data_IF_596002657759
#
_entry.id   IF_596002657759
#
_cell.length_a   1.000
_cell.length_b   1.000
_cell.length_c   1.000
_cell.angle_alpha   90.00
_cell.angle_beta   90.00
_cell.angle_gamma   90.00
#
_symmetry.space_group_name_H-M   'P 1'
#
loop_
_entity.id
_entity.type
_entity.pdbx_description
1 polymer ?
#
# COMPACT_ATOMS: atom_id res chain seq x y z
N UNK A 1 7.71 10.73 2.57
CA UNK A 1 6.40 10.58 2.27
C UNK A 1 5.91 11.19 1.16
N UNK A 2 5.99 13.12 1.62
CA UNK A 2 5.01 13.76 0.14
C UNK A 2 5.55 13.44 -1.14
N UNK A 3 7.05 13.21 -1.12
CA UNK A 3 7.78 13.70 -2.37
C UNK A 3 7.83 11.51 -3.36
N UNK A 4 7.40 10.59 -2.33
CA UNK A 4 6.61 9.68 -3.00
C UNK A 4 4.93 9.31 -3.39
N UNK A 5 4.03 10.14 -2.69
CA UNK A 5 3.03 10.51 -2.93
C UNK A 5 2.89 11.18 -4.23
N UNK A 6 3.83 12.59 -4.32
CA UNK A 6 3.80 13.52 -5.35
C UNK A 6 4.72 12.35 -6.84
N UNK A 7 5.65 10.98 -6.45
CA UNK A 7 6.12 10.56 -7.40
C UNK A 7 4.70 9.79 -7.96
N UNK A 8 4.00 8.99 -6.95
CA UNK A 8 3.01 7.50 -7.21
C UNK A 8 1.78 8.54 -8.02
N UNK A 9 1.39 9.97 -8.35
CA UNK A 9 0.51 10.92 -8.49
C UNK A 9 1.34 10.90 -10.45
N UNK A 10 2.83 11.03 -10.08
CA UNK A 10 3.16 11.50 -11.56
C UNK A 10 3.10 9.78 -11.94
N UNK A 11 3.43 8.77 -11.46
CA UNK A 11 2.73 7.52 -12.38
C UNK A 11 1.73 6.81 -12.70
N UNK A 12 0.93 7.76 -12.05
CA UNK A 12 -0.94 7.31 -12.71
C UNK A 12 -0.84 8.37 -13.38
N UNK A 13 -0.71 9.97 -13.64
CA UNK A 13 -0.63 10.62 -14.90
C UNK A 13 -0.25 9.81 -16.02
N UNK A 14 0.90 9.45 -15.82
CA UNK A 14 1.75 8.64 -17.32
C UNK A 14 1.53 7.17 -17.50
N UNK A 15 0.20 6.88 -16.33
CA UNK A 15 -0.72 5.56 -16.73
C UNK A 15 0.63 4.30 -16.49
N UNK A 16 1.62 4.39 -16.13
CA UNK A 16 2.63 3.67 -15.94
C UNK A 16 1.93 2.69 -14.48
N UNK A 17 1.23 1.66 -14.64
CA UNK A 17 0.97 0.95 -13.95
C UNK A 17 1.88 0.34 -13.02
N UNK A 18 2.92 -0.60 -13.42
CA UNK A 18 3.57 -1.21 -12.71
C UNK A 18 4.29 -0.24 -11.64
N UNK A 19 4.84 0.75 -12.43
CA UNK A 19 5.81 1.81 -11.20
C UNK A 19 4.99 2.08 -10.21
N UNK A 20 3.37 2.86 -10.79
CA UNK A 20 2.50 3.14 -9.89
C UNK A 20 2.05 2.09 -8.86
N UNK A 21 1.90 0.84 -9.08
CA UNK A 21 1.97 -0.34 -8.19
C UNK A 21 3.05 -0.77 -7.09
N UNK A 22 4.07 -0.62 -7.33
CA UNK A 22 5.11 -0.84 -6.54
C UNK A 22 5.84 0.03 -5.47
N UNK A 23 5.10 1.21 -6.12
CA UNK A 23 5.45 2.66 -5.04
C UNK A 23 4.48 2.34 -4.26
N UNK A 24 2.91 2.20 -4.77
CA UNK A 24 1.70 2.04 -3.72
C UNK A 24 2.21 0.61 -2.28
N UNK A 25 1.85 0.05 -3.55
CA UNK A 25 2.99 -1.30 -2.56
C UNK A 25 3.75 -1.18 -1.31
N UNK A 26 4.82 -0.24 -1.56
CA UNK A 26 5.78 -0.09 -0.82
C UNK A 26 5.60 1.40 0.41
N UNK A 27 4.48 2.10 0.14
CA UNK A 27 4.21 3.13 0.96
C UNK A 27 3.84 2.75 2.29
N UNK A 28 2.99 1.67 2.41
CA UNK A 28 2.62 1.27 3.99
C UNK A 28 3.37 0.73 4.34
N UNK A 29 4.64 -0.15 4.34
CA UNK A 29 5.56 -0.64 4.62
C UNK A 29 6.42 0.48 5.48
N UNK A 30 6.47 1.85 4.61
CA UNK A 30 7.42 2.72 5.19
C UNK A 30 6.85 3.77 6.12
N UNK A 31 5.13 4.11 5.66
CA UNK A 31 4.80 4.51 6.94
C UNK A 31 4.22 3.64 8.00
N UNK A 32 4.32 2.26 8.35
CA UNK A 32 4.07 1.46 9.18
C UNK A 32 5.55 1.28 10.25
N UNK A 33 6.78 1.33 9.00
CA UNK A 33 7.99 1.80 10.27
C UNK A 33 7.74 2.79 11.21
N UNK A 34 7.73 3.84 10.66
CA UNK A 34 7.21 4.92 11.43
C UNK A 34 6.43 4.84 12.43
N UNK A 35 4.89 4.19 12.39
CA UNK A 35 4.03 4.23 13.10
C UNK A 35 4.21 3.15 14.29
N UNK A 36 5.06 2.07 13.88
CA UNK A 36 5.31 0.91 14.75
C UNK A 36 6.68 0.30 14.92
N UNK A 37 7.55 0.80 14.94
CA UNK A 37 9.20 0.36 14.74
C UNK A 37 9.82 -0.83 15.48
N UNK A 38 8.75 -0.92 16.76
CA UNK A 38 9.00 -2.40 17.40
C UNK A 38 8.21 -3.52 16.83
N UNK A 39 7.10 -3.02 15.83
CA UNK A 39 6.62 -4.54 15.40
C UNK A 39 6.95 -4.80 14.20
N UNK A 40 6.69 -6.35 14.23
CA UNK A 40 7.77 -6.87 12.58
C UNK A 40 6.89 -6.22 11.44
N UNK A 41 7.81 -6.93 10.46
CA UNK A 41 7.10 -5.74 9.28
C UNK A 41 5.58 -6.03 8.55
N UNK A 42 5.29 -7.50 8.83
CA UNK A 42 4.00 -7.55 8.43
C UNK A 42 2.85 -7.31 9.39
N UNK A 43 3.06 -7.12 10.49
CA UNK A 43 2.27 -6.54 11.50
C UNK A 43 2.30 -5.14 11.20
N UNK A 44 3.30 -4.17 11.24
CA UNK A 44 3.12 -3.13 11.28
C UNK A 44 2.65 -2.21 9.66
N UNK A 45 3.22 -3.21 8.42
CA UNK A 45 2.31 -2.84 7.34
C UNK A 45 0.70 -3.18 7.67
N UNK A 46 0.74 -4.28 8.19
CA UNK A 46 -1.27 -4.99 8.19
C UNK A 46 -1.72 -3.95 8.73
N UNK A 47 -1.48 -3.27 10.08
CA UNK A 47 -1.89 -2.33 10.91
C UNK A 47 -2.03 -0.67 10.28
N UNK A 48 -1.02 -0.47 9.90
CA UNK A 48 -1.51 0.97 8.93
C UNK A 48 -1.93 0.53 8.03
N UNK A 49 -2.07 -0.20 6.87
CA UNK A 49 -2.61 -0.62 6.12
C UNK A 49 -4.27 -0.54 6.15
N UNK A 50 -5.09 -1.06 7.09
CA UNK A 50 -5.99 -1.41 7.75
C UNK A 50 -6.66 -0.18 8.82
N UNK A 51 -5.85 0.65 8.82
CA UNK A 51 -6.09 1.97 9.69
C UNK A 51 -6.86 2.59 8.69
N UNK A 52 -5.57 3.15 7.49
CA UNK A 52 -5.56 4.06 6.60
C UNK A 52 -6.39 3.84 5.56
N UNK A 53 -6.51 2.42 5.01
CA UNK A 53 -7.18 2.54 3.24
C UNK A 53 -8.08 1.19 3.92
N UNK A 54 -8.01 0.37 4.32
CA UNK A 54 -8.61 -1.34 4.56
C UNK A 54 -10.11 -0.75 4.81
N UNK A 55 -10.47 0.46 5.17
CA UNK A 55 -12.39 0.52 5.46
C UNK A 55 -12.66 0.58 4.39
N UNK A 56 -12.16 0.99 2.84
CA UNK A 56 -12.45 0.59 1.61
C UNK A 56 -12.69 -0.51 1.29
N UNK A 57 -12.21 -1.20 1.80
CA UNK A 57 -11.93 -2.47 1.29
C UNK A 57 -12.91 -3.70 2.27
N UNK A 58 -13.88 -3.08 2.65
CA UNK A 58 -14.62 -3.67 3.72
C UNK A 58 -15.88 -3.65 3.18
N UNK A 59 -17.02 -5.02 2.90
CA UNK A 59 -18.05 -5.39 2.88
C UNK A 59 -19.29 -5.59 4.27
N UNK A 60 -20.38 -5.26 4.07
CA UNK A 60 -21.12 -5.30 5.19
C UNK A 60 -22.19 -6.83 4.86
N UNK A 61 -22.18 -7.72 5.92
CA UNK A 61 -23.01 -9.12 5.31
C UNK A 61 -23.93 -9.00 6.63
N UNK A 62 -24.78 -9.58 6.57
CA UNK A 62 -25.65 -9.79 8.06
C UNK A 62 -25.21 -10.39 9.03
N UNK A 63 -23.57 -10.74 9.01
CA UNK A 63 -23.07 -11.59 10.15
C UNK A 63 -21.65 -10.59 10.59
N UNK A 64 -21.65 -8.84 10.12
CA UNK A 64 -21.01 -7.57 10.44
C UNK A 64 -20.22 -7.57 9.43
N UNK A 65 -19.59 -6.98 9.41
CA UNK A 65 -18.37 -6.42 8.26
C UNK A 65 -17.39 -6.97 8.26
N UNK A 66 -16.89 -7.52 6.55
CA UNK A 66 -15.83 -8.65 6.91
C UNK A 66 -15.34 -7.19 5.18
N UNK A 67 -13.55 -8.47 5.59
CA UNK A 67 -12.74 -7.46 4.97
C UNK A 67 -12.75 -8.23 3.67
N UNK A 68 -12.50 -7.59 2.29
CA UNK A 68 -12.88 -8.18 1.21
C UNK A 68 -10.96 -8.43 0.85
N UNK A 69 -10.43 -7.47 1.28
CA UNK A 69 -9.02 -6.99 1.04
C UNK A 69 -8.08 -7.08 2.30
N UNK A 70 -7.34 -7.51 3.41
CA UNK A 70 -7.06 -6.95 4.56
C UNK A 70 -5.15 -6.49 4.19
N UNK A 71 -4.81 -6.08 5.39
CA UNK A 71 -3.72 -4.82 5.24
C UNK A 71 -2.61 -6.42 5.19
N UNK A 72 -2.67 -7.63 5.99
CA UNK A 72 -2.07 -8.96 5.40
C UNK A 72 -2.11 -9.32 4.43
N UNK A 73 -3.20 -9.59 3.56
CA UNK A 73 -3.50 -10.02 2.35
C UNK A 73 -2.53 -8.78 1.27
N UNK A 74 -2.96 -7.73 1.53
CA UNK A 74 -1.86 -6.39 0.52
C UNK A 74 -0.24 -6.58 1.18
N UNK A 75 -0.31 -6.71 2.12
CA UNK A 75 1.55 -7.57 2.32
C UNK A 75 2.03 -8.41 1.92
N UNK A 76 1.02 -9.46 1.90
CA UNK A 76 1.32 -10.74 1.07
C UNK A 76 1.46 -11.07 -0.45
N UNK A 77 0.55 -9.88 -1.12
CA UNK A 77 0.48 -9.81 -2.93
C UNK A 77 1.61 -8.26 -2.77
N UNK A 78 2.28 -7.46 -1.83
CA UNK A 78 3.64 -6.80 -1.88
C UNK A 78 4.64 -7.52 -2.15
N UNK A 79 4.61 -8.74 -1.61
CA UNK A 79 5.84 -9.59 -1.42
C UNK A 79 5.85 -10.27 -2.48
N UNK A 80 4.60 -10.71 -3.07
CA UNK A 80 4.36 -11.76 -4.19
C UNK A 80 5.03 -11.02 -5.64
N UNK A 81 4.42 -9.27 -5.47
CA UNK A 81 4.51 -8.45 -6.63
C UNK A 81 6.25 -7.86 -6.95
N UNK A 82 7.06 -7.88 -5.58
CA UNK A 82 7.77 -7.61 -5.12
C UNK A 82 9.22 -8.41 -5.11
N UNK A 83 9.09 -9.97 -5.13
CA UNK A 83 9.47 -10.79 -5.80
C UNK A 83 10.60 -10.92 -4.20
N UNK A 84 10.09 -10.21 -2.95
CA UNK A 84 10.64 -10.48 -1.99
C UNK A 84 10.54 -11.83 -0.76
N UNK A 85 11.83 -12.79 -0.83
CA UNK A 85 11.89 -13.75 -0.44
C UNK A 85 10.87 -14.04 1.06
N UNK A 86 10.11 -14.75 1.50
CA UNK A 86 9.69 -14.55 2.99
C UNK A 86 10.51 -16.02 3.13
N UNK A 87 11.05 -16.11 5.15
CA UNK A 87 11.75 -16.94 5.37
C UNK A 87 10.75 -18.06 5.53
N UNK A 88 11.74 -19.28 4.49
CA UNK A 88 10.96 -20.76 5.23
C UNK A 88 10.34 -21.20 5.65
N UNK A 89 11.45 -21.16 7.07
CA UNK A 89 10.54 -21.61 8.20
C UNK A 89 9.49 -21.01 8.63
N UNK A 90 8.66 -20.18 8.15
CA UNK A 90 7.61 -19.61 8.99
C UNK A 90 6.04 -20.50 8.14
N UNK A 91 6.41 -21.45 7.22
CA UNK A 91 5.73 -22.13 6.70
C UNK A 91 4.80 -20.78 5.86
N UNK A 92 5.43 -19.74 5.78
CA UNK A 92 4.39 -18.51 4.64
C UNK A 92 4.92 -18.06 3.69
N UNK A 93 5.63 -18.92 2.96
CA UNK A 93 5.68 -19.17 1.44
C UNK A 93 4.80 -19.46 0.33
N UNK A 94 4.19 -20.73 0.95
CA UNK A 94 2.96 -20.74 0.09
C UNK A 94 1.62 -19.53 -0.10
N UNK A 95 1.61 -19.15 1.11
CA UNK A 95 0.86 -17.77 1.45
C UNK A 95 1.10 -16.47 0.69
N UNK A 96 2.39 -16.31 0.32
CA UNK A 96 2.77 -15.71 -0.74
C UNK A 96 2.22 -15.94 -2.23
N UNK A 97 2.65 -17.29 -2.69
CA UNK A 97 2.65 -17.87 -3.76
C UNK A 97 1.13 -17.51 -4.28
N UNK A 98 0.34 -17.88 -3.06
CA UNK A 98 -1.32 -17.88 -3.45
C UNK A 98 -2.15 -16.39 -3.30
N UNK A 99 -0.84 -15.54 -3.16
CA UNK A 99 -1.39 -13.99 -3.29
C UNK A 99 -2.25 -13.29 -4.76
N UNK A 100 -1.02 -13.98 -5.81
CA UNK A 100 -1.10 -13.85 -7.01
C UNK A 100 -2.33 -14.52 -7.96
N UNK A 101 -2.78 -15.62 -7.51
CA UNK A 101 -4.04 -16.64 -7.62
C UNK A 101 -5.39 -15.82 -6.70
N UNK A 102 -4.67 -15.22 -5.38
CA UNK A 102 -5.84 -14.37 -4.74
C UNK A 102 -6.80 -13.45 -5.65
N UNK A 103 -5.14 -12.40 -5.81
CA UNK A 103 -5.73 -11.15 -5.97
C UNK A 103 -5.01 -10.65 -7.64
N UNK A 104 -5.80 -9.86 -7.93
CA UNK A 104 -5.37 -9.73 -9.31
C UNK A 104 -5.62 -8.39 -9.74
N UNK A 105 -4.76 -7.34 -10.35
CA UNK A 105 -4.73 -6.09 -10.76
C UNK A 105 -5.02 -5.74 -11.82
N UNK A 106 -6.43 -4.85 -12.36
CA UNK A 106 -7.10 -4.65 -13.61
C UNK A 106 -7.12 -3.21 -13.95
N UNK A 107 -7.24 -3.23 -15.31
CA UNK A 107 -8.04 -1.28 -15.74
C UNK A 107 -9.22 -1.77 -16.19
N UNK A 108 -9.97 -2.60 -15.88
CA UNK A 108 -11.56 -2.48 -16.71
C UNK A 108 -12.43 -1.78 -15.41
N UNK A 109 -13.17 -0.37 -15.52
CA UNK A 109 -13.52 0.40 -14.39
C UNK A 109 -14.52 -0.12 -13.62
N UNK A 110 -14.90 -0.78 -14.09
CA UNK A 110 -16.15 -1.63 -13.24
C UNK A 110 -15.82 -2.31 -12.15
N UNK A 111 -14.33 -2.89 -12.03
CA UNK A 111 -13.64 -4.31 -11.65
C UNK A 111 -12.85 -4.02 -10.83
N UNK A 112 -13.44 -3.39 -9.69
CA UNK A 112 -12.71 -2.90 -8.03
C UNK A 112 -13.73 -3.83 -7.18
N UNK A 113 -12.57 -4.46 -6.05
CA UNK A 113 -13.60 -5.36 -4.71
C UNK A 113 -14.65 -6.40 -5.79
N UNK A 114 -13.90 -7.09 -6.79
CA UNK A 114 -15.36 -7.92 -7.25
C UNK A 114 -14.27 -9.19 -7.91
N UNK A 115 -14.96 -10.63 -7.43
CA UNK A 115 -14.27 -11.30 -7.83
C UNK A 115 -14.37 -11.98 -9.17
N UNK A 116 -13.62 -12.44 -9.59
CA UNK A 116 -13.83 -13.36 -11.42
C UNK A 116 -12.74 -13.83 -10.97
N UNK A 117 -13.08 -15.11 -11.54
CA UNK A 117 -12.33 -16.28 -11.72
C UNK A 117 -11.32 -17.04 -10.65
N UNK A 118 -12.39 -16.76 -8.97
CA UNK A 118 -11.87 -17.40 -8.01
C UNK A 118 -10.34 -16.19 -7.18
N UNK A 119 -10.43 -15.09 -8.05
CA UNK A 119 -9.66 -13.91 -7.85
C UNK A 119 -10.45 -12.71 -7.34
N UNK A 120 -9.95 -11.76 -6.32
CA UNK A 120 -10.31 -10.71 -6.23
C UNK A 120 -9.68 -9.46 -7.11
N UNK A 121 -10.12 -8.53 -8.26
CA UNK A 121 -10.33 -7.93 -8.70
C UNK A 121 -9.77 -6.67 -7.90
N UNK A 122 -8.54 -5.67 -8.69
CA UNK A 122 -8.55 -5.01 -7.84
C UNK A 122 -8.34 -4.05 -8.94
N UNK A 123 -9.25 -2.80 -9.41
CA UNK A 123 -8.68 -1.94 -10.36
C UNK A 123 -7.74 -0.94 -10.24
N UNK A 124 -6.27 -0.91 -10.95
CA UNK A 124 -5.34 -0.61 -10.30
C UNK A 124 -4.86 0.91 -10.09
N UNK A 125 -5.57 1.77 -10.68
CA UNK A 125 -5.58 3.44 -10.21
C UNK A 125 -6.19 3.70 -9.19
N UNK A 126 -7.62 2.82 -9.51
CA UNK A 126 -8.39 3.33 -7.67
C UNK A 126 -7.25 2.37 -6.51
N UNK A 127 -6.96 1.61 -6.54
CA UNK A 127 -6.10 0.85 -5.53
C UNK A 127 -5.01 2.06 -4.93
N UNK A 128 -4.26 2.60 -5.82
CA UNK A 128 -3.16 3.60 -5.96
C UNK A 128 -3.66 5.19 -5.09
N UNK A 129 -5.00 5.89 -5.63
CA UNK A 129 -5.52 6.35 -5.13
C UNK A 129 -6.01 6.24 -3.64
N UNK A 130 -6.45 4.90 -3.32
CA UNK A 130 -6.82 4.64 -2.24
C UNK A 130 -5.73 5.12 -0.92
N UNK A 131 -4.54 4.28 -1.54
CA UNK A 131 -3.30 4.34 -0.72
C UNK A 131 -2.67 5.36 -0.83
N UNK A 132 -2.76 6.60 -1.42
CA UNK A 132 -2.43 7.95 -1.63
C UNK A 132 -3.03 8.49 -0.38
N UNK A 133 -4.42 8.85 -0.55
CA UNK A 133 -5.44 9.07 0.23
C UNK A 133 -5.33 8.91 2.29
N UNK A 134 -4.98 7.29 1.78
CA UNK A 134 -4.47 6.84 2.65
C UNK A 134 -2.88 7.49 3.86
N UNK A 135 -2.15 8.01 2.59
CA UNK A 135 -0.70 8.33 3.04
C UNK A 135 -1.18 9.64 3.20
N UNK A 136 -1.68 10.28 2.82
CA UNK A 136 -2.03 11.88 3.07
C UNK A 136 -2.69 11.99 4.14
N UNK A 137 -3.72 11.01 4.77
CA UNK A 137 -4.76 10.86 5.69
C UNK A 137 -3.62 10.41 6.86
N UNK A 138 -3.04 10.00 6.98
CA UNK A 138 -1.88 9.44 7.81
C UNK A 138 -0.63 10.50 8.11
N UNK A 139 -0.55 11.16 6.92
CA UNK A 139 0.52 12.56 7.12
C UNK A 139 -0.46 13.55 8.10
N UNK A 140 -1.23 14.11 7.70
CA UNK A 140 -2.25 14.72 8.54
C UNK A 140 -2.00 14.52 10.18
N UNK A 141 -2.14 13.14 10.76
CA UNK A 141 -2.25 12.58 11.71
C UNK A 141 -1.32 12.66 12.83
N UNK A 142 -0.46 13.01 12.25
CA UNK A 142 1.31 12.77 12.70
C UNK A 142 2.23 13.81 12.41
N UNK A 143 1.40 15.05 11.95
CA UNK A 143 1.72 16.40 12.12
C UNK A 143 2.09 17.07 13.11
N UNK A 144 1.49 16.45 14.20
CA UNK A 144 1.76 17.43 15.59
C UNK A 144 2.36 16.14 16.26
N UNK A 145 3.09 14.87 15.73
CA UNK A 145 4.01 14.00 16.52
C UNK A 145 5.36 14.20 16.12
N UNK A 146 6.25 15.27 17.07
CA UNK A 146 7.57 15.85 16.60
C UNK A 146 8.57 14.41 16.76
N UNK A 147 8.02 13.34 17.28
CA UNK A 147 9.17 12.10 17.32
C UNK A 147 8.74 10.91 15.88
N UNK A 148 7.73 11.25 15.43
CA UNK A 148 7.52 10.47 14.30
C UNK A 148 7.72 11.10 13.19
N UNK A 149 7.49 13.05 13.15
CA UNK A 149 8.33 13.62 12.01
C UNK A 149 9.41 14.07 11.67
N UNK A 150 10.40 13.51 13.30
CA UNK A 150 11.44 13.61 12.84
C UNK A 150 12.10 12.18 12.16
N UNK A 151 11.75 11.03 12.73
CA UNK A 151 12.07 9.90 12.14
C UNK A 151 11.94 9.66 10.18
N UNK A 152 10.34 10.25 10.06
CA UNK A 152 10.42 10.65 8.72
C UNK A 152 11.15 11.41 7.91
N UNK A 153 11.20 12.10 8.59
CA UNK A 153 12.55 13.39 8.16
C UNK A 153 14.37 12.81 7.51
N UNK A 154 14.11 11.93 8.54
CA UNK A 154 15.66 11.08 9.09
C UNK A 154 15.83 10.61 7.77
N UNK A 155 14.66 9.65 7.77
CA UNK A 155 14.24 8.59 6.69
C UNK A 155 14.70 9.12 4.64
N UNK A 156 14.73 10.67 4.67
CA UNK A 156 14.43 11.11 3.59
C UNK A 156 15.34 12.11 3.02
N UNK A 157 16.14 12.02 3.58
CA UNK A 157 17.06 13.38 2.91
C UNK A 157 17.51 12.90 1.42
N UNK A 158 16.64 12.94 0.72
CA UNK A 158 16.90 13.12 -1.02
C UNK A 158 16.41 15.00 -1.09
N UNK A 159 17.42 15.37 -1.34
CA UNK A 159 17.74 16.90 -2.50
C UNK A 159 17.67 16.48 -3.31
N UNK A 160 16.49 16.95 -3.84
CA UNK A 160 15.59 16.83 -5.34
C UNK A 160 15.89 18.19 -5.91
N UNK A 161 16.87 18.38 -6.88
CA UNK A 161 17.09 19.57 -7.66
C UNK A 161 15.55 19.96 -7.53
N UNK A 162 15.33 21.85 -7.09
CA UNK A 162 14.05 22.04 -7.00
C UNK A 162 13.89 22.56 -9.21
N UNK A 163 13.06 21.75 -9.46
CA UNK A 163 12.37 21.85 -10.87
C UNK A 163 12.58 23.83 -11.29
N UNK A 164 13.69 24.31 -11.71
CA UNK A 164 13.33 25.36 -12.15
C UNK A 164 12.92 24.72 -13.65
N UNK A 165 12.04 25.72 -13.62
CA UNK A 165 10.92 25.35 -15.24
C UNK A 165 12.15 25.84 -16.26
N UNK A 166 12.24 24.30 -16.87
CA UNK A 166 12.64 24.67 -18.29
C UNK A 166 11.16 25.86 -18.96
N UNK A 167 11.94 26.61 -19.12
CA UNK A 167 11.76 27.92 -20.44
C UNK A 167 11.68 27.66 -21.48
#
# INVERSE_FOLDING_TARGET
MQVFVASLEQCLKAKNWPAALCLALTLPEMAGAVDSPESAAPQRYAQWFDKWVGVKYRTRLLSGQQALFSGFDCYALRCAMLYQEQDPEAGRRRYVTDALDRFQFTQVAEEHCMHKNRALQLHADRFCRDVTEGCEAWLKSIKNDASKSAVLKRGLNMTMPSRAACQ
#
